data_IF_875949846658
#
_entry.id   IF_875949846658
#
_cell.length_a   1.000
_cell.length_b   1.000
_cell.length_c   1.000
_cell.angle_alpha   90.00
_cell.angle_beta   90.00
_cell.angle_gamma   90.00
#
_symmetry.space_group_name_H-M   'P 1'
#
loop_
_entity.id
_entity.type
_entity.pdbx_description
1 polymer ?
#
# COMPACT_ATOMS: atom_id res chain seq x y z
N UNK A 1 59.62 -1.53 12.61
CA UNK A 1 57.93 -1.87 12.84
C UNK A 1 56.88 -1.99 12.12
N UNK A 2 56.46 -2.96 10.93
CA UNK A 2 55.68 -2.50 10.23
C UNK A 2 54.26 -2.55 10.47
N UNK A 3 53.48 -1.36 10.69
CA UNK A 3 52.44 -1.01 10.88
C UNK A 3 51.33 -1.38 9.62
N UNK A 4 50.85 -2.89 9.49
CA UNK A 4 49.71 -3.25 9.05
C UNK A 4 47.94 -2.63 9.04
N UNK A 5 48.19 -1.92 8.66
CA UNK A 5 46.44 -1.06 8.20
C UNK A 5 45.69 -2.07 8.05
N UNK A 6 45.17 -2.96 8.37
CA UNK A 6 43.71 -3.87 8.76
C UNK A 6 42.93 -2.80 8.28
N UNK A 7 42.34 -2.70 6.84
CA UNK A 7 41.11 -1.65 5.82
C UNK A 7 39.85 -3.27 6.41
N UNK A 8 39.01 -2.42 6.73
CA UNK A 8 37.81 -2.88 7.35
C UNK A 8 36.96 -3.38 5.67
N UNK A 9 36.41 -4.31 6.12
CA UNK A 9 35.99 -4.90 4.57
C UNK A 9 34.78 -4.08 4.08
N UNK A 10 34.46 -3.23 4.55
CA UNK A 10 32.96 -2.17 4.35
C UNK A 10 33.52 -0.43 3.63
N UNK A 11 35.21 -0.58 3.76
CA UNK A 11 35.86 0.69 3.33
C UNK A 11 36.03 0.70 1.89
N UNK A 12 35.46 1.75 1.49
CA UNK A 12 35.39 2.35 0.06
C UNK A 12 37.02 2.97 0.03
N UNK A 13 37.41 2.41 -1.14
CA UNK A 13 38.66 3.19 -1.53
C UNK A 13 38.48 4.69 -1.97
N UNK A 14 39.45 5.71 -1.36
CA UNK A 14 39.23 6.93 -1.70
C UNK A 14 38.93 7.34 -3.25
N UNK A 15 40.01 6.62 -3.97
CA UNK A 15 39.77 6.71 -5.41
C UNK A 15 38.32 6.23 -5.78
N UNK A 16 37.39 5.81 -5.62
CA UNK A 16 35.70 5.83 -5.61
C UNK A 16 35.13 6.75 -5.16
N UNK A 17 35.51 7.29 -4.07
CA UNK A 17 34.82 8.75 -3.41
C UNK A 17 34.55 9.82 -5.04
N UNK A 18 33.45 10.61 -4.51
CA UNK A 18 33.12 11.58 -5.41
C UNK A 18 33.82 12.84 -4.96
N UNK A 19 34.44 13.21 -5.95
CA UNK A 19 35.69 14.82 -5.22
C UNK A 19 34.90 15.32 -5.34
N UNK A 20 34.78 16.15 -3.91
CA UNK A 20 34.25 17.16 -3.41
C UNK A 20 33.65 18.40 -4.50
N UNK A 21 34.92 18.81 -5.56
CA UNK A 21 34.62 19.68 -6.72
C UNK A 21 33.33 19.30 -6.94
N UNK A 22 32.76 18.07 -7.66
CA UNK A 22 31.82 17.67 -8.31
C UNK A 22 30.77 17.47 -7.19
N UNK A 23 30.94 17.36 -6.15
CA UNK A 23 29.65 17.38 -5.58
C UNK A 23 29.19 19.14 -5.08
N UNK A 24 30.06 19.78 -4.77
CA UNK A 24 29.92 21.46 -4.51
C UNK A 24 29.27 22.06 -6.35
N UNK A 25 30.19 21.59 -7.18
CA UNK A 25 29.69 22.09 -8.63
C UNK A 25 27.59 21.77 -8.94
N UNK A 26 27.30 20.52 -8.35
CA UNK A 26 25.96 20.66 -8.19
C UNK A 26 25.37 21.28 -7.86
N UNK A 27 25.97 21.94 -6.42
CA UNK A 27 24.92 23.21 -5.63
C UNK A 27 24.95 24.22 -6.39
N UNK A 28 26.00 24.63 -6.81
CA UNK A 28 25.97 26.14 -7.85
C UNK A 28 25.93 25.65 -9.19
N UNK A 29 25.09 24.70 -10.00
CA UNK A 29 24.41 24.61 -11.12
C UNK A 29 22.75 24.87 -10.34
N UNK A 30 22.19 24.47 -9.67
CA UNK A 30 21.20 24.71 -9.01
C UNK A 30 21.03 26.01 -8.86
N UNK A 31 21.53 26.77 -8.13
CA UNK A 31 21.70 28.54 -7.59
C UNK A 31 21.85 29.15 -9.50
N UNK A 32 22.76 28.70 -10.30
CA UNK A 32 23.20 29.38 -11.62
C UNK A 32 21.09 29.44 -12.58
N UNK A 33 20.16 28.42 -12.32
CA UNK A 33 19.18 28.35 -13.10
C UNK A 33 18.53 29.54 -12.57
N UNK A 34 18.44 30.07 -11.86
CA UNK A 34 17.70 31.52 -10.71
C UNK A 34 18.01 33.00 -11.25
N UNK A 35 18.90 32.79 -12.20
CA UNK A 35 19.22 34.41 -12.83
C UNK A 35 18.81 35.00 -14.58
N UNK A 36 19.21 33.90 -15.14
CA UNK A 36 18.93 33.79 -16.55
C UNK A 36 17.49 34.15 -17.14
N UNK A 37 16.76 34.91 -16.80
CA UNK A 37 15.41 35.06 -16.76
C UNK A 37 14.65 36.43 -17.24
N UNK A 38 15.54 37.12 -18.13
CA UNK A 38 15.28 38.53 -19.01
C UNK A 38 16.18 38.41 -20.42
N UNK A 39 15.28 37.86 -21.16
CA UNK A 39 15.48 37.94 -22.86
C UNK A 39 15.41 36.48 -23.40
N UNK A 40 14.19 36.20 -23.63
CA UNK A 40 13.85 35.54 -24.85
C UNK A 40 12.14 35.69 -25.10
N UNK A 41 11.26 36.57 -25.08
CA UNK A 41 9.80 36.83 -25.49
C UNK A 41 9.32 36.22 -27.12
N UNK A 42 10.04 35.26 -27.37
CA UNK A 42 9.82 35.50 -29.53
C UNK A 42 9.80 34.05 -29.55
N UNK A 43 10.13 32.91 -28.82
CA UNK A 43 10.13 31.76 -29.41
C UNK A 43 8.45 30.63 -28.48
N UNK A 44 7.49 31.23 -28.61
CA UNK A 44 6.41 30.74 -27.09
C UNK A 44 5.26 30.46 -28.56
N UNK A 45 5.59 29.78 -29.64
CA UNK A 45 4.38 29.40 -30.27
C UNK A 45 4.52 27.93 -31.01
N UNK A 46 5.39 26.99 -30.18
CA UNK A 46 5.55 25.28 -30.55
C UNK A 46 6.02 25.04 -29.02
N UNK A 47 5.22 24.79 -28.48
CA UNK A 47 5.47 23.40 -27.43
C UNK A 47 3.98 23.19 -27.63
N UNK A 48 4.24 21.34 -27.70
CA UNK A 48 3.05 20.68 -27.77
C UNK A 48 2.39 20.47 -26.39
N UNK A 49 1.21 21.17 -26.07
CA UNK A 49 0.54 21.30 -25.38
C UNK A 49 1.13 20.13 -24.20
N UNK A 50 1.45 20.64 -23.15
CA UNK A 50 0.98 19.84 -21.93
C UNK A 50 0.11 19.65 -21.91
N UNK A 51 -0.66 18.15 -22.29
CA UNK A 51 -2.08 18.26 -22.14
C UNK A 51 -2.52 17.99 -20.51
N UNK A 52 -3.19 18.84 -19.94
CA UNK A 52 -3.55 19.19 -18.21
C UNK A 52 -3.97 17.75 -18.39
N UNK A 53 -3.24 17.04 -17.48
CA UNK A 53 -3.69 15.55 -16.99
C UNK A 53 -5.30 15.89 -16.44
N UNK A 54 -6.31 14.59 -17.20
CA UNK A 54 -7.57 15.01 -16.78
C UNK A 54 -7.95 15.25 -15.50
N UNK A 55 -8.69 16.29 -15.00
CA UNK A 55 -9.15 16.08 -13.83
C UNK A 55 -9.36 14.89 -13.04
N UNK A 56 -9.02 14.00 -11.69
CA UNK A 56 -9.60 12.55 -11.26
C UNK A 56 -11.26 12.76 -11.35
N UNK A 57 -11.84 12.11 -11.88
CA UNK A 57 -13.38 11.98 -12.17
C UNK A 57 -14.12 11.91 -10.74
N UNK A 58 -13.81 11.17 -10.02
CA UNK A 58 -13.93 11.46 -8.45
C UNK A 58 -13.04 12.15 -6.85
N UNK A 59 -12.85 12.94 -7.88
CA UNK A 59 -12.46 14.32 -7.29
C UNK A 59 -13.12 15.29 -6.23
N UNK A 60 -14.58 15.29 -6.49
CA UNK A 60 -15.53 16.12 -5.68
C UNK A 60 -16.32 15.30 -4.99
N UNK A 61 -15.57 13.63 -4.64
CA UNK A 61 -16.29 13.10 -3.16
C UNK A 61 -15.09 13.31 -2.52
N UNK A 62 -14.18 13.96 -2.48
CA UNK A 62 -12.98 14.18 -1.33
C UNK A 62 -13.36 15.98 -1.15
N UNK A 63 -13.09 16.12 0.15
CA UNK A 63 -12.65 15.39 1.39
C UNK A 63 -14.05 14.87 1.57
N UNK A 64 -14.18 13.07 2.20
CA UNK A 64 -15.56 12.66 2.76
C UNK A 64 -15.18 13.08 4.58
N UNK A 65 -16.24 13.11 4.95
CA UNK A 65 -16.50 13.46 6.70
C UNK A 65 -16.09 12.23 6.86
N UNK A 66 -15.41 12.70 8.43
CA UNK A 66 -14.84 11.46 9.32
C UNK A 66 -15.94 10.66 9.72
N UNK A 67 -15.07 9.94 9.48
CA UNK A 67 -16.23 8.99 10.66
C UNK A 67 -15.35 8.45 12.70
N UNK A 68 -15.82 9.45 13.65
CA UNK A 68 -15.34 9.44 14.65
C UNK A 68 -15.50 8.19 15.64
N UNK A 69 -15.80 7.07 14.80
CA UNK A 69 -15.97 5.59 15.85
C UNK A 69 -14.62 5.54 15.64
N UNK A 70 -13.65 5.38 14.75
CA UNK A 70 -12.74 5.33 13.98
C UNK A 70 -11.34 5.77 14.12
N UNK A 71 -11.07 6.34 15.61
CA UNK A 71 -10.23 7.65 16.10
C UNK A 71 -8.86 6.56 16.28
N UNK A 72 -7.48 7.56 16.62
CA UNK A 72 -6.42 6.41 17.43
C UNK A 72 -6.34 7.76 18.05
N UNK A 73 -5.12 7.33 19.51
CA UNK A 73 -4.43 7.94 20.32
C UNK A 73 -3.10 8.56 19.62
N UNK A 74 -2.45 8.24 18.44
CA UNK A 74 -1.71 8.56 17.87
C UNK A 74 -1.35 9.40 16.45
N UNK A 75 -0.51 10.49 16.57
CA UNK A 75 -0.09 11.53 15.69
C UNK A 75 -0.38 10.96 14.32
N UNK A 76 -1.08 11.79 13.04
CA UNK A 76 -1.09 11.21 11.46
C UNK A 76 0.66 11.59 11.24
N UNK A 77 0.79 10.14 9.95
CA UNK A 77 1.88 10.64 9.20
C UNK A 77 2.13 11.89 8.49
N UNK A 78 2.89 12.98 8.63
CA UNK A 78 2.78 14.20 7.35
C UNK A 78 2.58 12.91 6.26
N UNK A 79 1.82 13.56 5.05
CA UNK A 79 1.60 13.00 3.77
C UNK A 79 2.85 13.16 2.84
N UNK A 80 3.72 13.66 3.33
CA UNK A 80 4.96 14.17 2.32
C UNK A 80 6.06 12.77 2.84
N UNK A 81 6.18 12.35 3.87
CA UNK A 81 6.60 11.32 4.67
C UNK A 81 6.08 9.88 4.00
N UNK A 82 4.78 9.84 4.14
CA UNK A 82 3.63 8.46 3.62
C UNK A 82 4.14 8.60 2.08
N UNK A 83 3.97 9.34 0.82
CA UNK A 83 4.20 9.45 -0.50
C UNK A 83 5.35 9.11 -0.67
N UNK A 84 6.88 9.04 0.16
CA UNK A 84 7.78 8.78 -0.30
C UNK A 84 8.10 7.79 0.26
N UNK A 85 7.17 6.58 1.27
CA UNK A 85 8.15 5.59 1.59
C UNK A 85 6.94 4.18 1.51
N UNK A 86 7.01 3.77 0.61
CA UNK A 86 5.77 2.80 0.22
C UNK A 86 6.68 1.05 -0.62
N UNK A 87 5.92 0.49 -0.12
CA UNK A 87 6.28 -1.06 -0.69
C UNK A 87 5.04 -0.86 -2.03
N UNK A 88 5.49 -1.04 -2.70
CA UNK A 88 4.74 -1.42 -3.80
C UNK A 88 5.68 -2.17 -5.04
N UNK A 89 5.32 -3.29 -5.03
CA UNK A 89 6.49 -4.62 -5.28
C UNK A 89 6.33 -4.44 -7.23
N UNK A 90 4.62 -4.43 -7.76
CA UNK A 90 4.73 -4.16 -8.97
C UNK A 90 5.81 -2.85 -9.79
N UNK A 91 6.03 -2.03 -9.09
CA UNK A 91 6.87 -0.81 -8.95
C UNK A 91 8.50 -0.93 -8.75
N UNK A 92 8.29 -1.95 -8.46
CA UNK A 92 9.65 -2.56 -7.58
C UNK A 92 10.41 -2.73 -6.14
N UNK A 93 11.24 -3.29 -5.22
CA UNK A 93 11.51 -4.04 -4.11
C UNK A 93 12.00 -3.09 -3.09
N UNK A 94 12.11 -1.76 -3.15
CA UNK A 94 12.73 -0.77 -3.05
C UNK A 94 11.28 0.22 -2.29
N UNK A 95 11.67 1.22 -1.15
CA UNK A 95 11.02 1.93 -0.46
C UNK A 95 10.35 3.35 -1.68
N UNK A 96 11.39 3.30 -1.97
CA UNK A 96 11.11 5.28 -3.41
C UNK A 96 10.30 4.66 -4.73
N UNK A 97 9.35 4.00 -4.45
CA UNK A 97 8.89 3.59 -5.77
C UNK A 97 7.89 4.77 -6.32
N UNK A 98 7.55 5.63 -5.55
CA UNK A 98 6.75 7.11 -5.73
C UNK A 98 6.52 7.57 -7.17
N UNK A 99 7.42 7.48 -8.00
CA UNK A 99 7.90 7.82 -9.04
C UNK A 99 7.56 7.40 -9.93
N UNK A 100 8.09 5.71 -10.16
CA UNK A 100 7.69 4.87 -11.08
C UNK A 100 6.03 4.47 -10.91
N UNK A 101 5.50 4.39 -10.01
CA UNK A 101 4.15 3.94 -9.91
C UNK A 101 3.66 5.47 -10.90
N UNK A 102 3.99 6.24 -11.07
CA UNK A 102 2.96 7.55 -11.27
C UNK A 102 2.75 7.12 -12.84
N UNK A 103 3.40 6.07 -13.26
CA UNK A 103 2.92 5.50 -14.86
C UNK A 103 1.51 4.85 -14.52
N UNK A 104 1.38 4.41 -13.38
CA UNK A 104 0.05 3.90 -13.29
C UNK A 104 -1.24 4.72 -13.97
N UNK A 105 -1.97 4.11 -14.62
CA UNK A 105 -3.38 4.46 -15.29
C UNK A 105 -4.22 4.15 -14.29
N UNK A 106 -5.10 5.22 -13.68
CA UNK A 106 -6.13 4.54 -13.02
C UNK A 106 -7.86 5.10 -13.15
N UNK A 107 -7.87 6.00 -14.55
CA UNK A 107 -8.49 6.13 -15.12
C UNK A 107 -8.99 6.17 -16.52
N UNK A 108 -9.48 4.98 -17.57
CA UNK A 108 -11.00 4.21 -16.73
C UNK A 108 -10.32 3.10 -16.12
N UNK A 109 -11.06 2.37 -14.80
CA UNK A 109 -10.60 1.43 -14.06
C UNK A 109 -11.67 0.43 -13.91
N UNK A 110 -11.45 -0.43 -14.33
CA UNK A 110 -13.05 -1.41 -14.27
C UNK A 110 -12.16 -2.77 -13.26
N UNK A 111 -13.25 -3.36 -12.60
CA UNK A 111 -12.82 -4.52 -11.75
C UNK A 111 -14.09 -5.51 -12.24
N UNK A 112 -13.43 -6.40 -11.64
CA UNK A 112 -14.05 -7.45 -12.19
C UNK A 112 -14.47 -8.42 -10.67
N UNK A 113 -16.26 -8.22 -10.44
CA UNK A 113 -16.45 -9.04 -9.34
C UNK A 113 -17.01 -10.77 -10.07
N UNK A 114 -16.47 -11.78 -9.15
CA UNK A 114 -17.03 -12.73 -9.77
C UNK A 114 -17.28 -14.20 -8.33
N UNK A 115 -17.10 -15.53 -9.23
CA UNK A 115 -16.85 -17.09 -8.52
C UNK A 115 -18.25 -17.03 -7.93
N UNK A 116 -18.43 -17.33 -6.76
CA UNK A 116 -19.38 -17.82 -6.09
C UNK A 116 -20.31 -16.73 -5.30
N UNK A 117 -20.68 -15.71 -6.46
CA UNK A 117 -21.67 -14.82 -6.57
C UNK A 117 -23.18 -15.33 -6.94
N UNK A 118 -24.41 -14.19 -6.85
CA UNK A 118 -25.46 -14.60 -7.38
C UNK A 118 -25.25 -15.03 -9.15
N UNK A 119 -24.87 -12.75 -9.34
CA UNK A 119 -24.28 -12.89 -10.89
C UNK A 119 -23.08 -12.22 -10.82
N UNK A 120 -21.93 -12.91 -11.54
CA UNK A 120 -20.87 -11.96 -11.80
C UNK A 120 -21.24 -10.56 -12.73
N UNK A 121 -20.05 -9.32 -12.22
CA UNK A 121 -19.69 -8.29 -12.49
C UNK A 121 -18.63 -7.57 -13.13
N UNK A 122 -18.93 -6.63 -14.01
CA UNK A 122 -17.78 -6.02 -14.12
C UNK A 122 -18.26 -3.99 -14.00
N UNK A 123 -17.55 -3.70 -13.17
CA UNK A 123 -18.30 -2.49 -12.58
C UNK A 123 -16.91 -1.40 -12.27
N UNK A 124 -17.06 -0.10 -13.22
CA UNK A 124 -16.26 1.00 -13.20
C UNK A 124 -16.03 1.42 -11.56
N UNK A 125 -14.31 1.53 -11.58
CA UNK A 125 -13.78 2.17 -9.90
C UNK A 125 -15.06 3.22 -10.21
N UNK A 126 -15.08 4.30 -10.86
CA UNK A 126 -15.86 5.79 -10.30
C UNK A 126 -17.69 5.21 -10.49
N UNK A 127 -18.00 4.39 -11.13
CA UNK A 127 -19.66 3.88 -10.70
C UNK A 127 -19.59 3.22 -9.52
N UNK A 128 -18.84 2.96 -9.32
CA UNK A 128 -18.39 1.96 -7.65
C UNK A 128 -18.88 3.02 -6.65
N UNK A 129 -17.57 3.79 -6.21
CA UNK A 129 -17.60 4.94 -5.38
C UNK A 129 -18.92 5.91 -5.35
N UNK A 130 -19.55 6.49 -6.68
CA UNK A 130 -21.18 6.70 -6.50
C UNK A 130 -21.82 6.03 -6.42
N UNK A 131 -21.85 4.90 -6.19
CA UNK A 131 -23.19 4.19 -5.34
C UNK A 131 -22.77 3.49 -3.96
N UNK A 132 -21.54 3.50 -3.57
CA UNK A 132 -21.50 3.59 -2.23
C UNK A 132 -20.82 5.20 -1.21
N UNK A 133 -21.83 5.23 -0.03
CA UNK A 133 -20.70 6.49 0.69
C UNK A 133 -19.36 6.13 1.11
N UNK A 134 -18.95 7.12 0.67
CA UNK A 134 -17.47 7.82 1.45
C UNK A 134 -17.32 8.47 2.81
N UNK A 135 -16.58 7.41 3.27
CA UNK A 135 -16.18 8.04 4.97
C UNK A 135 -14.66 8.40 4.88
N UNK A 136 -13.93 8.97 6.09
CA UNK A 136 -12.33 9.17 6.40
C UNK A 136 -12.57 8.34 7.72
N UNK A 137 -11.41 7.35 7.56
CA UNK A 137 -11.15 6.47 9.20
C UNK A 137 -9.80 6.25 9.42
N UNK A 138 -9.45 7.00 10.46
CA UNK A 138 -8.06 7.26 11.05
C UNK A 138 -7.37 5.61 11.51
N UNK A 139 -6.70 5.24 10.84
CA UNK A 139 -5.95 3.71 10.99
C UNK A 139 -4.74 3.50 11.23
N UNK A 140 -4.21 2.74 12.06
CA UNK A 140 -2.25 2.50 12.59
C UNK A 140 -2.18 1.03 11.07
N UNK A 141 -0.94 1.57 10.21
CA UNK A 141 -0.80 1.14 9.35
C UNK A 141 0.62 0.05 9.96
N UNK A 142 0.43 -1.20 10.12
CA UNK A 142 2.05 -2.05 10.59
C UNK A 142 2.69 -2.72 9.60
N UNK A 143 3.87 -2.40 9.03
CA UNK A 143 4.17 -2.93 7.64
C UNK A 143 4.81 -4.43 8.54
N UNK A 144 4.94 -5.41 8.52
CA UNK A 144 6.14 -6.55 8.66
C UNK A 144 7.18 -6.30 9.16
N UNK A 145 7.85 -5.77 8.35
CA UNK A 145 9.69 -5.07 8.56
C UNK A 145 9.64 -4.30 9.51
N UNK A 146 8.48 -4.56 10.57
CA UNK A 146 8.94 -3.55 11.79
C UNK A 146 8.60 -2.23 11.98
N UNK A 147 7.84 -0.98 11.39
CA UNK A 147 7.47 -0.04 10.86
C UNK A 147 6.09 0.53 10.71
N UNK A 148 5.90 1.34 11.32
CA UNK A 148 4.55 1.89 11.23
C UNK A 148 4.33 3.20 10.68
N UNK A 149 2.99 3.60 10.69
CA UNK A 149 2.14 4.63 10.05
C UNK A 149 0.97 4.76 10.81
N UNK A 150 0.66 6.07 10.81
CA UNK A 150 -1.10 6.42 11.25
C UNK A 150 -1.53 7.17 9.91
N UNK A 151 -2.73 6.97 9.23
CA UNK A 151 -3.35 7.16 7.59
C UNK A 151 -4.50 7.62 8.02
N UNK A 152 -5.10 8.66 7.65
CA UNK A 152 -6.40 9.27 7.34
C UNK A 152 -6.74 8.51 5.99
N UNK A 153 -7.48 7.37 5.54
CA UNK A 153 -7.79 6.97 4.73
C UNK A 153 -9.84 7.39 4.48
N UNK A 154 -9.70 7.24 3.04
CA UNK A 154 -11.10 7.51 2.80
C UNK A 154 -11.31 6.44 1.60
N UNK A 155 -12.58 5.87 2.19
CA UNK A 155 -13.18 4.72 1.44
C UNK A 155 -14.15 4.14 1.96
N UNK A 156 -15.03 3.36 1.45
CA UNK A 156 -15.70 2.65 2.85
C UNK A 156 -15.57 1.04 2.92
N UNK A 157 -16.72 0.05 3.88
CA UNK A 157 -16.26 -1.38 4.15
C UNK A 157 -16.67 -1.87 3.58
N UNK A 158 -15.60 -2.96 3.74
CA UNK A 158 -15.40 -4.03 2.44
C UNK A 158 -17.06 -4.81 2.64
N UNK A 159 -17.84 -4.57 3.77
CA UNK A 159 -18.73 -5.49 3.88
C UNK A 159 -20.21 -4.96 2.94
N UNK A 160 -19.56 -3.66 2.39
CA UNK A 160 -20.72 -3.10 1.68
C UNK A 160 -20.58 -3.31 0.02
N UNK A 161 -19.33 -3.56 -0.14
CA UNK A 161 -18.73 -4.62 -1.61
C UNK A 161 -19.49 -5.69 -1.77
N UNK A 162 -19.32 -6.40 -0.19
CA UNK A 162 -20.00 -8.00 0.13
C UNK A 162 -21.58 -7.98 -0.48
N UNK A 163 -22.16 -6.97 0.51
CA UNK A 163 -23.15 -7.20 0.16
C UNK A 163 -23.77 -6.31 -1.93
N UNK A 164 -23.17 -5.67 -2.17
CA UNK A 164 -23.10 -5.15 -3.66
C UNK A 164 -22.88 -6.47 -4.13
N UNK A 165 -22.06 -7.35 -3.80
CA UNK A 165 -21.65 -8.82 -4.83
C UNK A 165 -22.65 -9.91 -4.67
N UNK A 166 -23.52 -9.82 -3.54
CA UNK A 166 -24.50 -11.06 -3.35
C UNK A 166 -23.62 -12.45 -3.10
N UNK A 167 -22.61 -12.90 -2.40
CA UNK A 167 -22.29 -14.21 -2.37
C UNK A 167 -22.98 -15.33 -2.24
N UNK A 168 -22.47 -15.93 -2.68
CA UNK A 168 -23.43 -17.88 -2.37
C UNK A 168 -23.34 -17.99 -1.07
N UNK A 169 -23.83 -18.86 -0.30
CA UNK A 169 -23.80 -19.20 1.33
C UNK A 169 -22.31 -20.06 1.39
N UNK A 170 -22.10 -20.73 0.00
CA UNK A 170 -20.86 -21.69 0.00
C UNK A 170 -19.80 -20.63 -0.34
N UNK A 171 -19.63 -19.45 -0.27
CA UNK A 171 -18.01 -18.72 -0.72
C UNK A 171 -17.83 -18.47 1.33
N UNK A 172 -16.34 -18.96 1.36
CA UNK A 172 -15.50 -18.73 2.98
C UNK A 172 -14.69 -17.68 2.50
N UNK A 173 -14.27 -17.34 1.47
CA UNK A 173 -12.90 -16.63 1.48
C UNK A 173 -13.59 -15.65 0.06
N UNK A 174 -12.77 -13.93 0.33
CA UNK A 174 -12.86 -13.32 -0.72
C UNK A 174 -11.37 -13.59 -1.41
N UNK A 175 -10.82 -13.68 -2.53
CA UNK A 175 -9.32 -13.39 -3.04
C UNK A 175 -9.71 -12.41 -3.69
N UNK A 176 -8.25 -11.33 -3.59
CA UNK A 176 -8.48 -10.09 -4.57
C UNK A 176 -6.91 -10.44 -5.20
N UNK A 177 -6.99 -9.99 -6.73
CA UNK A 177 -6.22 -9.80 -7.49
C UNK A 177 -5.48 -8.17 -8.05
N UNK A 178 -4.29 -8.03 -7.86
CA UNK A 178 -4.02 -6.44 -8.27
C UNK A 178 -3.82 -6.64 -9.87
N UNK A 179 -3.54 -5.25 -10.77
CA UNK A 179 -3.45 -5.53 -12.48
C UNK A 179 -2.33 -6.01 -12.94
N UNK A 180 -2.26 -6.74 -13.94
CA UNK A 180 -0.94 -7.16 -14.54
C UNK A 180 -0.82 -6.35 -15.34
N UNK A 181 0.50 -5.74 -15.59
CA UNK A 181 0.56 -4.55 -17.09
C UNK A 181 2.20 -4.44 -16.39
N UNK A 182 3.01 -5.36 -17.08
CA UNK A 182 4.82 -5.72 -16.91
C UNK A 182 5.13 -4.16 -18.40
N UNK A 183 4.29 -3.69 -18.80
CA UNK A 183 4.92 -2.62 -19.09
C UNK A 183 4.61 -1.41 -18.92
N UNK A 184 4.01 -0.97 -17.97
CA UNK A 184 3.79 0.22 -17.25
C UNK A 184 4.68 0.06 -15.80
N UNK A 185 4.55 -1.42 -14.87
CA UNK A 185 4.60 -1.98 -13.30
C UNK A 185 5.58 -2.76 -14.13
N UNK A 186 6.74 -2.23 -14.04
CA UNK A 186 8.43 -2.97 -14.30
C UNK A 186 8.86 -3.47 -13.53
N UNK A 187 8.13 -3.75 -11.86
CA UNK A 187 8.48 -5.12 -10.92
C UNK A 187 7.82 -6.44 -11.84
N UNK A 188 6.89 -6.07 -11.75
CA UNK A 188 6.44 -7.29 -12.47
C UNK A 188 6.95 -7.85 -14.12
N UNK A 189 8.07 -7.62 -14.01
CA UNK A 189 9.14 -8.59 -15.15
C UNK A 189 9.94 -9.31 -14.07
N UNK A 190 9.70 -9.48 -13.15
CA UNK A 190 10.85 -10.34 -12.14
C UNK A 190 10.12 -11.74 -12.47
N UNK A 191 10.19 -12.05 -12.97
CA UNK A 191 10.21 -13.89 -13.29
C UNK A 191 9.75 -14.75 -11.81
N UNK A 192 10.71 -14.46 -10.70
CA UNK A 192 10.55 -15.53 -9.39
C UNK A 192 9.36 -14.91 -8.53
N UNK A 193 9.07 -13.56 -8.95
CA UNK A 193 7.61 -13.51 -8.24
C UNK A 193 6.46 -14.00 -8.88
N UNK A 194 4.74 -14.54 -8.17
CA UNK A 194 4.34 -14.97 -8.65
C UNK A 194 3.20 -13.99 -9.05
N UNK A 195 3.33 -13.48 -10.11
CA UNK A 195 2.28 -12.00 -10.69
C UNK A 195 0.93 -12.64 -11.28
N UNK A 196 -0.26 -12.47 -11.01
CA UNK A 196 -0.11 -10.75 -10.36
C UNK A 196 0.10 -11.16 -8.92
N UNK A 197 -0.05 -10.07 -7.84
CA UNK A 197 -0.07 -10.04 -6.61
C UNK A 197 -1.72 -10.78 -6.07
N UNK A 198 -1.88 -11.51 -5.60
CA UNK A 198 -2.74 -12.24 -4.86
C UNK A 198 -3.09 -11.81 -3.52
N UNK A 199 -3.62 -11.95 -2.65
CA UNK A 199 -4.48 -11.69 -1.85
C UNK A 199 -5.90 -12.32 -0.94
N UNK A 200 -5.95 -13.04 0.36
CA UNK A 200 -7.08 -13.09 0.43
C UNK A 200 -7.62 -13.24 2.08
N UNK A 201 -8.89 -12.99 2.09
CA UNK A 201 -9.57 -13.01 3.37
C UNK A 201 -10.70 -13.70 3.96
N UNK A 202 -11.08 -13.95 4.97
CA UNK A 202 -12.33 -15.40 5.35
C UNK A 202 -13.42 -13.90 4.56
N UNK A 203 -14.39 -14.75 4.50
CA UNK A 203 -15.42 -13.79 4.11
C UNK A 203 -16.17 -13.27 5.43
N UNK A 204 -15.79 -13.64 6.75
CA UNK A 204 -16.27 -13.18 8.41
C UNK A 204 -15.24 -11.97 8.56
N UNK A 205 -13.81 -11.78 8.18
CA UNK A 205 -12.84 -10.97 8.03
C UNK A 205 -13.36 -10.00 7.18
N UNK A 206 -13.69 -10.10 5.66
CA UNK A 206 -14.94 -9.45 5.05
C UNK A 206 -16.12 -8.96 5.47
N UNK A 207 -16.77 -9.26 6.43
CA UNK A 207 -17.95 -8.99 7.25
C UNK A 207 -17.17 -7.68 8.53
N UNK A 208 -15.86 -7.62 8.99
CA UNK A 208 -15.94 -6.91 9.90
C UNK A 208 -15.94 -5.65 9.17
N UNK A 209 -16.23 -5.05 10.31
CA UNK A 209 -16.58 -3.03 9.82
C UNK A 209 -14.96 -2.69 9.60
N UNK A 210 -13.93 -3.11 10.17
CA UNK A 210 -12.55 -2.46 10.23
C UNK A 210 -12.31 -3.10 8.99
N UNK A 211 -13.02 -3.86 7.71
CA UNK A 211 -11.91 -4.21 6.47
C UNK A 211 -12.69 -3.47 5.56
N UNK A 212 -11.61 -2.14 5.65
CA UNK A 212 -11.93 -0.93 4.57
C UNK A 212 -11.27 -1.58 3.05
N UNK A 213 -12.20 -0.80 2.07
CA UNK A 213 -11.68 -0.65 0.68
C UNK A 213 -11.47 0.81 0.61
N UNK A 214 -10.15 1.39 0.03
CA UNK A 214 -9.91 2.77 0.22
C UNK A 214 -9.64 3.44 -1.04
N UNK A 215 -9.87 3.97 -0.91
CA UNK A 215 -10.44 4.91 -2.51
C UNK A 215 -9.60 6.74 -2.39
N UNK A 216 -9.31 6.90 -1.29
CA UNK A 216 -8.55 8.42 -0.80
C UNK A 216 -7.39 8.48 0.03
N UNK A 217 -6.84 9.46 0.50
CA UNK A 217 -6.22 9.52 1.68
C UNK A 217 -5.94 11.12 2.08
N UNK A 218 -5.55 11.86 2.54
CA UNK A 218 -5.76 12.78 3.37
C UNK A 218 -6.38 13.69 2.48
N UNK A 219 -8.27 13.08 2.56
CA UNK A 219 -8.55 14.46 1.82
C UNK A 219 -9.15 14.65 0.38
N UNK A 220 -8.22 13.71 -0.01
CA UNK A 220 -8.17 13.74 -1.66
C UNK A 220 -8.07 12.31 -2.00
N UNK A 221 -8.39 12.00 -3.58
CA UNK A 221 -8.05 10.69 -4.22
C UNK A 221 -6.94 9.98 -4.19
N UNK A 222 -7.16 8.75 -3.83
CA UNK A 222 -6.23 7.94 -3.29
C UNK A 222 -4.75 8.08 -4.93
N UNK A 223 -3.51 8.48 -3.88
CA UNK A 223 -2.22 8.76 -5.07
C UNK A 223 -1.47 6.90 -5.25
N UNK A 224 -1.39 7.59 -6.56
CA UNK A 224 -1.18 5.98 -7.33
C UNK A 224 0.17 5.30 -6.40
N UNK A 225 1.12 5.71 -5.79
CA UNK A 225 2.11 5.01 -4.83
C UNK A 225 1.57 3.91 -3.67
N UNK A 226 -0.08 4.68 -3.38
CA UNK A 226 -0.52 3.92 -2.54
C UNK A 226 -1.43 3.04 -2.76
N UNK A 227 -1.71 2.57 -3.88
CA UNK A 227 -2.37 2.04 -4.52
C UNK A 227 -3.44 1.97 -5.18
N UNK A 228 -3.45 3.17 -5.99
CA UNK A 228 -5.00 3.91 -6.54
C UNK A 228 -5.08 2.85 -7.53
N UNK A 229 -6.79 2.95 -8.13
CA UNK A 229 -7.50 3.92 -7.83
C UNK A 229 -8.30 3.43 -5.94
N UNK A 230 -8.23 1.58 -6.09
CA UNK A 230 -8.48 1.19 -4.84
C UNK A 230 -8.11 0.22 -4.14
N UNK A 231 -7.98 0.18 -2.58
CA UNK A 231 -7.20 -0.92 -2.24
C UNK A 231 -7.69 -1.36 -0.95
N UNK A 232 -7.23 -2.73 -0.17
CA UNK A 232 -7.44 -3.16 0.70
C UNK A 232 -6.40 -2.38 1.66
N UNK A 233 -7.18 -2.10 3.05
CA UNK A 233 -6.69 -1.78 4.22
C UNK A 233 -7.29 -2.89 5.30
N UNK A 234 -6.87 -3.87 6.17
CA UNK A 234 -7.30 -4.53 6.83
C UNK A 234 -6.16 -4.08 8.43
N UNK A 235 -6.09 -2.95 9.27
CA UNK A 235 -5.32 -2.56 9.93
C UNK A 235 -4.88 -3.12 11.13
N UNK A 236 -5.51 -4.49 11.22
CA UNK A 236 -4.95 -5.22 12.23
C UNK A 236 -3.77 -6.77 12.15
N UNK A 237 -3.88 -6.60 10.62
CA UNK A 237 -2.72 -7.35 9.90
C UNK A 237 -1.49 -6.93 9.60
N UNK A 238 -0.81 -8.02 9.06
CA UNK A 238 0.95 -7.18 8.51
C UNK A 238 0.33 -6.57 7.05
N UNK A 239 0.83 -5.46 6.98
CA UNK A 239 0.19 -4.45 5.83
C UNK A 239 0.37 -4.91 4.58
N UNK A 240 1.33 -5.97 4.53
CA UNK A 240 1.05 -6.96 2.96
C UNK A 240 0.02 -7.75 2.33
N UNK A 241 -1.14 -7.69 3.75
CA UNK A 241 -2.66 -8.24 3.31
C UNK A 241 -3.27 -7.15 2.93
N UNK A 242 -2.79 -6.09 2.98
CA UNK A 242 -3.56 -4.67 1.89
C UNK A 242 -3.02 -4.41 1.09
N UNK A 243 -3.60 -5.42 0.01
CA UNK A 243 -3.57 -5.19 -1.49
C UNK A 243 -3.92 -4.02 -2.35
N UNK A 244 -2.81 -3.66 -3.02
CA UNK A 244 -3.17 -2.54 -3.97
C UNK A 244 -3.62 -2.49 -5.35
N UNK A 245 -4.60 -1.27 -6.25
CA UNK A 245 -4.44 -1.37 -7.01
C UNK A 245 -5.40 -2.66 -7.60
N UNK A 246 -6.49 -2.79 -6.29
CA UNK A 246 -7.41 -4.01 -7.40
C UNK A 246 -8.14 -3.94 -8.51
N UNK A 247 -7.97 -5.06 -8.79
CA UNK A 247 -8.76 -5.73 -10.54
C UNK A 247 -9.38 -6.28 -10.21
N UNK A 248 -9.41 -7.60 -9.40
CA UNK A 248 -10.73 -8.47 -9.91
C UNK A 248 -10.70 -9.19 -8.04
N UNK A 249 -11.98 -9.66 -7.94
CA UNK A 249 -12.26 -9.76 -6.97
C UNK A 249 -13.05 -11.21 -6.72
N UNK A 250 -13.38 -11.84 -6.13
CA UNK A 250 -13.47 -13.37 -6.49
C UNK A 250 -13.74 -13.92 -5.43
N UNK A 251 -14.98 -14.63 -5.14
CA UNK A 251 -15.69 -15.39 -3.85
C UNK A 251 -15.73 -16.88 -3.82
N UNK A 252 -15.23 -17.39 -3.02
CA UNK A 252 -14.58 -18.78 -3.07
C UNK A 252 -14.75 -19.68 -1.82
N UNK A 253 -15.02 -21.05 -2.02
CA UNK A 253 -15.31 -22.00 -1.28
C UNK A 253 -13.72 -22.25 -0.60
N UNK A 254 -12.51 -22.48 -1.42
CA UNK A 254 -10.80 -22.82 -1.07
C UNK A 254 -10.19 -21.75 -1.26
N UNK A 255 -9.67 -22.15 -0.08
CA UNK A 255 -8.75 -20.70 0.59
C UNK A 255 -8.11 -20.43 -0.28
N UNK A 256 -7.50 -19.06 -0.94
CA UNK A 256 -6.52 -18.46 -1.66
C UNK A 256 -5.08 -18.50 -0.98
N UNK A 257 -4.15 -18.65 -1.88
CA UNK A 257 -2.77 -18.53 -1.69
C UNK A 257 -2.28 -17.25 -1.83
N UNK A 258 -1.48 -16.69 -0.87
CA UNK A 258 -1.38 -15.10 -1.23
C UNK A 258 0.12 -15.24 -1.62
N UNK A 259 0.03 -13.75 -2.21
CA UNK A 259 1.28 -13.81 -2.82
C UNK A 259 2.87 -14.01 -2.12
N UNK A 260 2.84 -13.68 -0.63
CA UNK A 260 3.67 -14.09 0.06
C UNK A 260 3.99 -15.20 0.85
N UNK A 261 2.85 -15.83 1.04
CA UNK A 261 2.47 -17.09 1.36
C UNK A 261 3.43 -17.85 0.17
N UNK A 262 2.80 -17.74 -1.36
CA UNK A 262 3.68 -18.30 -2.20
C UNK A 262 5.24 -18.28 -2.17
N UNK A 263 5.92 -17.01 -1.84
CA UNK A 263 7.31 -16.47 -2.22
C UNK A 263 7.61 -17.11 -0.91
N UNK A 264 7.33 -17.02 0.18
CA UNK A 264 7.98 -17.32 1.48
C UNK A 264 7.13 -18.27 2.56
N UNK A 265 6.90 -19.18 2.09
CA UNK A 265 5.50 -19.96 3.40
C UNK A 265 6.22 -20.03 4.97
N UNK A 266 7.59 -20.45 4.84
CA UNK A 266 7.90 -20.23 6.55
C UNK A 266 8.55 -18.95 6.98
N UNK A 267 8.32 -17.98 6.28
CA UNK A 267 8.04 -16.42 6.57
C UNK A 267 7.31 -15.36 6.84
N UNK A 268 5.52 -16.26 5.88
CA UNK A 268 4.75 -15.30 5.59
C UNK A 268 3.66 -16.76 5.41
N UNK A 269 2.43 -16.10 5.89
CA UNK A 269 0.50 -17.36 5.90
C UNK A 269 -0.26 -16.31 5.41
N UNK A 270 -1.08 -17.11 5.55
CA UNK A 270 -2.62 -16.60 4.63
C UNK A 270 -3.05 -15.29 5.95
N UNK A 271 -3.30 -15.74 7.52
CA UNK A 271 -3.83 -15.17 8.24
C UNK A 271 -3.23 -13.57 8.92
N UNK A 272 -1.89 -13.69 9.03
CA UNK A 272 -0.72 -12.34 9.14
C UNK A 272 -1.03 -11.66 9.91
N UNK A 273 -2.00 -11.61 11.17
CA UNK A 273 -2.15 -10.60 12.32
C UNK A 273 -1.15 -10.19 12.96
N UNK A 274 -1.14 -8.83 13.48
CA UNK A 274 -0.01 -8.54 14.11
C UNK A 274 0.00 -8.71 15.13
N UNK A 275 1.63 -9.93 15.75
CA UNK A 275 1.39 -10.26 17.15
C UNK A 275 2.46 -9.84 17.37
N UNK A 276 3.10 -8.78 18.60
CA UNK A 276 4.49 -8.98 19.15
C UNK A 276 5.00 -9.81 19.81
N UNK A 277 4.22 -10.67 20.64
CA UNK A 277 5.43 -12.33 20.85
C UNK A 277 5.35 -13.33 19.60
N UNK A 278 5.40 -13.22 18.22
CA UNK A 278 5.71 -13.79 17.24
C UNK A 278 6.64 -13.34 16.73
N UNK A 279 7.98 -13.26 16.44
CA UNK A 279 8.75 -13.31 15.67
C UNK A 279 8.76 -13.20 13.88
N UNK A 280 8.82 -12.66 13.38
CA UNK A 280 9.44 -12.81 11.97
C UNK A 280 10.72 -13.85 11.90
N UNK A 281 11.09 -14.31 11.28
CA UNK A 281 12.36 -15.29 11.25
C UNK A 281 13.73 -14.83 11.66
N UNK A 282 13.68 -13.67 10.48
CA UNK A 282 14.59 -12.47 10.55
C UNK A 282 14.84 -11.40 11.45
N UNK A 283 13.90 -11.22 11.97
CA UNK A 283 13.99 -10.06 12.79
C UNK A 283 12.19 -10.21 14.32
N UNK A 284 12.62 -9.03 15.21
CA UNK A 284 11.40 -9.59 16.25
C UNK A 284 10.61 -8.58 15.85
N UNK A 285 9.12 -8.67 16.19
CA UNK A 285 8.06 -7.78 16.29
C UNK A 285 7.85 -7.28 17.56
N UNK A 286 8.08 -7.04 18.41
CA UNK A 286 7.75 -6.43 19.62
C UNK A 286 7.58 -5.13 19.87
N UNK A 287 8.61 -4.65 18.53
CA UNK A 287 8.54 -2.81 18.89
C UNK A 287 8.19 -2.72 16.86
N UNK A 288 8.12 -1.20 17.04
CA UNK A 288 7.44 -1.16 15.76
C UNK A 288 8.32 0.67 15.52
N UNK A 289 8.95 0.80 14.34
CA UNK A 289 9.68 2.07 14.40
C UNK A 289 8.52 3.08 13.47
N UNK A 290 8.03 4.02 14.29
CA UNK A 290 6.90 4.98 13.91
C UNK A 290 7.47 5.59 12.68
N UNK A 291 7.04 6.09 11.48
CA UNK A 291 7.91 6.14 10.45
C UNK A 291 8.24 7.76 10.63
N UNK A 292 7.56 8.63 11.09
CA UNK A 292 7.91 10.03 10.83
C UNK A 292 8.43 10.49 11.84
N UNK A 293 8.56 9.97 13.15
CA UNK A 293 9.01 10.76 14.04
C UNK A 293 10.68 9.57 14.38
N UNK A 294 11.24 8.66 13.74
CA UNK A 294 11.93 7.70 14.10
C UNK A 294 11.67 6.98 15.61
N UNK A 295 10.98 6.92 16.43
CA UNK A 295 10.42 6.53 17.70
C UNK A 295 10.34 5.55 17.66
N UNK A 296 10.68 4.00 18.14
CA UNK A 296 10.12 2.24 18.81
C UNK A 296 9.02 2.99 19.57
N UNK A 297 7.96 2.01 19.41
CA UNK A 297 7.17 2.01 20.57
C UNK A 297 6.75 0.37 20.65
N UNK A 298 5.99 -0.22 21.22
CA UNK A 298 6.12 -1.24 21.51
C UNK A 298 4.54 -1.60 20.47
N UNK A 299 4.56 -2.79 19.89
CA UNK A 299 3.74 -2.92 18.84
C UNK A 299 2.43 -3.77 19.76
N UNK A 300 1.60 -3.52 19.47
CA UNK A 300 0.24 -3.83 20.37
C UNK A 300 -0.53 -5.05 19.62
N UNK A 301 -0.86 -6.21 20.12
CA UNK A 301 -1.69 -7.24 19.65
C UNK A 301 -3.22 -6.78 18.70
N UNK A 302 -2.99 -7.30 18.08
CA UNK A 302 -3.76 -7.47 16.32
C UNK A 302 -3.37 -5.48 15.72
N UNK A 303 -2.58 -4.85 16.24
CA UNK A 303 -2.07 -3.46 15.86
C UNK A 303 -2.89 -2.36 16.54
N UNK A 304 -3.17 -3.13 17.99
CA UNK A 304 -4.67 -2.36 19.01
C UNK A 304 -5.94 -2.38 18.71
N UNK A 305 -6.17 -3.51 17.53
CA UNK A 305 -7.84 -3.61 17.48
C UNK A 305 -8.21 -5.24 18.06
N UNK A 306 -7.15 -5.52 19.06
CA UNK A 306 -7.72 -6.86 19.54
C UNK A 306 -9.42 -6.76 19.86
N UNK A 307 -9.87 -5.74 20.36
CA UNK A 307 -11.76 -6.02 20.99
C UNK A 307 -12.47 -6.45 19.68
N UNK A 308 -12.06 -5.86 18.65
CA UNK A 308 -12.45 -5.33 17.26
C UNK A 308 -12.89 -6.91 16.18
N UNK A 309 -11.71 -7.83 16.27
CA UNK A 309 -11.61 -8.93 15.71
C UNK A 309 -11.03 -10.21 16.63
N UNK A 310 -10.50 -10.30 17.79
CA UNK A 310 -9.58 -11.23 17.71
C UNK A 310 -10.97 -12.30 18.42
N UNK A 311 -11.91 -12.56 18.47
CA UNK A 311 -13.21 -12.81 18.39
C UNK A 311 -13.49 -13.99 16.60
N UNK A 312 -12.81 -13.57 15.71
CA UNK A 312 -12.93 -13.85 14.74
C UNK A 312 -12.08 -15.25 14.51
N UNK A 313 -11.23 -15.62 15.74
CA UNK A 313 -9.51 -16.08 15.72
C UNK A 313 -10.04 -17.46 16.97
N UNK A 314 -10.87 -17.12 17.92
CA UNK A 314 -11.04 -17.70 19.10
C UNK A 314 -11.06 -19.46 18.64
N UNK A 315 -11.77 -19.83 17.73
CA UNK A 315 -11.81 -21.45 17.62
C UNK A 315 -11.04 -21.77 16.93
N UNK A 316 -10.08 -21.18 15.83
CA UNK A 316 -9.35 -21.34 15.03
C UNK A 316 -7.97 -22.30 15.27
N UNK A 317 -8.05 -23.35 16.14
CA UNK A 317 -7.36 -24.26 16.68
C UNK A 317 -6.43 -24.77 15.96
N UNK A 318 -4.96 -24.44 15.76
CA UNK A 318 -3.76 -25.55 14.95
C UNK A 318 -3.38 -24.38 13.71
N UNK A 319 -4.11 -23.35 13.26
CA UNK A 319 -4.04 -22.46 12.25
C UNK A 319 -2.80 -21.24 12.44
N UNK A 320 -1.42 -20.76 11.63
CA UNK A 320 -0.87 -20.20 11.75
C UNK A 320 -0.92 -18.67 11.69
N UNK A 321 -2.10 -18.15 12.76
CA UNK A 321 -2.79 -16.78 12.68
C UNK A 321 -1.47 -15.78 12.54
N UNK A 322 -0.32 -15.49 13.13
CA UNK A 322 0.30 -14.34 12.42
C UNK A 322 1.92 -14.28 12.11
N UNK A 323 1.57 -15.04 10.87
CA UNK A 323 2.88 -15.33 10.03
C UNK A 323 2.06 -14.64 8.80
#
# INVERSE_FOLDING_TARGET
MAHIIHRKDWAISESLATPEEVFLSRRQLVKGFGMAGLGLAAAAALRPGRGLAAADPTANLYPAERNEAYTIDRELTPEDVNSMYNNFYEFGSHKQIWRAAQALKTSPWDMEIDGLVEQPMTIGFEDLVRKIPLEERLYRHRCVEAWSMTVPWTGFALADLVALAKPLSSAKYVRFETFLDPGVATGQKQRWYPWPYVEGVTIEEAGNDLAFLVTGAYGKPLAKQFGAPIRLALPWKYGFKSIKSIKRITFTDTRPVSFWEEVGPAEYGFWANVNPGVPHPRWSQKQERVLHTGLYVQTQMFNGYGDQVAHLYKDLKGEKLYM
#
